data_IF_298317488214
#
_entry.id   IF_298317488214
#
_cell.length_a   1.000
_cell.length_b   1.000
_cell.length_c   1.000
_cell.angle_alpha   90.00
_cell.angle_beta   90.00
_cell.angle_gamma   90.00
#
_symmetry.space_group_name_H-M   'P 1'
#
loop_
_entity.id
_entity.type
_entity.pdbx_description
1 polymer ?
#
# COMPACT_ATOMS: atom_id res chain seq x y z
N UNK A 1 2.87 37.01 9.07
CA UNK A 1 3.44 36.04 8.28
C UNK A 1 1.69 35.34 8.40
N UNK A 2 1.86 34.76 6.70
CA UNK A 2 1.10 33.68 7.23
C UNK A 2 0.75 31.93 6.81
N UNK A 3 0.31 31.53 7.09
CA UNK A 3 0.32 29.80 6.95
C UNK A 3 -0.36 29.92 6.10
N UNK A 4 0.36 28.74 5.26
CA UNK A 4 0.13 28.51 3.46
C UNK A 4 0.14 27.38 3.34
N UNK A 5 -0.77 26.03 2.93
CA UNK A 5 -0.66 25.12 2.34
C UNK A 5 -0.79 24.64 1.17
N UNK A 6 0.31 24.28 0.25
CA UNK A 6 0.41 23.96 -1.34
C UNK A 6 0.00 22.41 -1.86
N UNK A 7 -1.30 22.22 -2.34
CA UNK A 7 -1.23 20.81 -2.67
C UNK A 7 -1.36 20.74 -3.78
N UNK A 8 -0.95 19.45 -4.67
CA UNK A 8 -1.28 19.62 -6.06
C UNK A 8 -0.83 17.97 -6.05
N UNK A 9 -1.43 17.56 -7.06
CA UNK A 9 -1.08 16.11 -8.12
C UNK A 9 -1.63 15.94 -9.40
N UNK A 10 -0.89 14.81 -9.98
CA UNK A 10 -1.29 14.49 -11.08
C UNK A 10 -1.06 15.06 -12.57
N UNK A 11 0.64 15.03 -12.30
CA UNK A 11 1.72 15.62 -12.93
C UNK A 11 2.32 14.64 -13.99
N UNK A 12 2.54 13.97 -13.65
CA UNK A 12 2.86 12.79 -14.34
C UNK A 12 2.25 11.54 -15.06
N UNK A 13 2.75 10.88 -15.75
CA UNK A 13 2.18 10.24 -16.74
C UNK A 13 3.38 8.63 -16.92
N UNK A 14 2.90 7.58 -17.25
CA UNK A 14 3.60 6.38 -17.64
C UNK A 14 4.86 6.88 -18.59
N UNK A 15 5.01 7.56 -19.00
CA UNK A 15 6.16 7.73 -20.08
C UNK A 15 7.26 8.69 -19.28
N UNK A 16 6.81 9.68 -18.41
CA UNK A 16 7.68 10.91 -17.66
C UNK A 16 6.71 11.80 -16.58
N UNK A 17 7.29 12.63 -16.36
CA UNK A 17 7.36 13.47 -15.25
C UNK A 17 6.99 12.78 -13.50
N UNK A 18 6.95 13.37 -12.55
CA UNK A 18 7.11 12.88 -11.51
C UNK A 18 6.89 14.17 -9.90
N UNK A 19 5.84 13.99 -9.80
CA UNK A 19 5.08 14.87 -8.43
C UNK A 19 6.09 14.89 -7.40
N UNK A 20 6.74 13.89 -7.07
CA UNK A 20 7.76 14.08 -6.12
C UNK A 20 8.34 14.95 -6.65
N UNK A 21 9.37 14.68 -7.55
CA UNK A 21 10.67 15.80 -8.00
C UNK A 21 9.76 16.97 -8.34
N UNK A 22 8.90 17.53 -8.93
CA UNK A 22 7.84 18.93 -8.83
C UNK A 22 8.11 19.82 -7.26
N UNK A 23 7.96 18.44 -6.33
CA UNK A 23 7.96 19.23 -4.93
C UNK A 23 9.54 19.72 -4.52
N UNK A 24 10.21 18.31 -5.20
CA UNK A 24 11.97 18.60 -4.46
C UNK A 24 12.41 20.27 -5.96
N UNK A 25 12.05 20.32 -6.44
CA UNK A 25 12.11 21.87 -7.54
C UNK A 25 11.63 22.87 -6.55
N UNK A 26 10.19 22.77 -6.05
CA UNK A 26 9.66 23.41 -5.12
C UNK A 26 10.17 24.28 -4.12
N UNK A 27 10.50 23.19 -3.01
CA UNK A 27 11.39 23.28 -1.82
C UNK A 27 12.58 24.57 -2.28
N UNK A 28 13.59 24.69 -3.10
CA UNK A 28 14.49 25.10 -3.41
C UNK A 28 14.02 26.73 -3.97
N UNK A 29 13.21 26.86 -4.66
CA UNK A 29 12.75 27.69 -5.31
C UNK A 29 11.54 28.60 -4.30
N UNK A 30 10.82 28.16 -3.34
CA UNK A 30 10.15 28.81 -2.59
C UNK A 30 11.06 29.29 -1.32
N UNK A 31 11.71 28.60 -1.21
CA UNK A 31 12.86 28.94 0.22
C UNK A 31 13.54 30.09 0.07
N UNK A 32 14.26 30.03 -1.69
CA UNK A 32 14.83 31.22 -2.61
C UNK A 32 13.98 32.58 -2.15
N UNK A 33 12.62 32.44 -2.45
CA UNK A 33 11.59 33.79 -2.29
C UNK A 33 11.47 33.76 -0.76
N UNK A 34 11.71 33.22 0.11
CA UNK A 34 11.68 33.51 1.69
C UNK A 34 10.68 32.94 2.53
N UNK A 35 10.00 31.67 1.57
CA UNK A 35 9.00 30.93 2.44
C UNK A 35 10.12 30.39 3.53
N UNK A 36 9.15 29.75 4.43
CA UNK A 36 9.76 29.05 5.88
C UNK A 36 8.71 27.65 5.89
N UNK A 37 9.40 26.58 5.39
CA UNK A 37 8.92 25.64 5.78
C UNK A 37 8.66 25.04 7.32
N UNK A 38 7.48 24.63 7.03
CA UNK A 38 7.03 24.30 8.79
C UNK A 38 7.00 22.81 9.25
N UNK A 39 6.75 22.11 7.97
CA UNK A 39 6.56 20.71 8.31
C UNK A 39 7.34 19.96 6.55
N UNK A 40 7.95 18.94 6.58
CA UNK A 40 8.29 18.66 5.52
C UNK A 40 8.04 18.18 4.55
N UNK A 41 7.85 17.86 3.09
CA UNK A 41 6.84 18.49 2.32
C UNK A 41 6.33 16.44 2.66
N UNK A 42 4.67 16.79 2.45
CA UNK A 42 4.26 15.61 2.80
C UNK A 42 3.74 14.74 1.49
N UNK A 43 4.43 13.59 1.19
CA UNK A 43 3.79 12.82 0.37
C UNK A 43 2.93 12.02 0.92
N UNK A 44 1.55 12.08 0.26
CA UNK A 44 0.41 11.43 0.49
C UNK A 44 -0.01 10.18 -0.30
N UNK A 45 -0.07 9.04 -0.18
CA UNK A 45 -0.42 8.35 -1.33
C UNK A 45 -1.32 8.17 -0.86
N UNK A 46 -2.77 7.97 -2.01
CA UNK A 46 -3.90 7.94 -2.31
C UNK A 46 -4.71 6.71 -2.23
N UNK A 47 -5.79 6.22 -2.39
CA UNK A 47 -6.47 4.93 -3.14
C UNK A 47 -5.54 4.48 -3.93
N UNK A 48 -5.31 3.10 -3.88
CA UNK A 48 -4.17 2.30 -4.47
C UNK A 48 -5.05 1.69 -6.04
N UNK A 49 -6.15 1.42 -5.38
CA UNK A 49 -7.33 0.51 -6.51
C UNK A 49 -7.97 1.45 -7.26
N UNK A 50 -7.84 3.02 -7.57
CA UNK A 50 -7.80 4.09 -9.01
C UNK A 50 -7.94 3.54 -10.26
N UNK A 51 -8.90 2.93 -11.01
CA UNK A 51 -8.59 2.37 -12.13
C UNK A 51 -7.81 3.70 -13.19
N UNK A 52 -8.06 4.72 -12.92
CA UNK A 52 -7.59 6.02 -13.76
C UNK A 52 -6.09 6.77 -13.19
N UNK A 53 -5.50 6.19 -12.44
CA UNK A 53 -4.07 6.43 -11.91
C UNK A 53 -2.94 6.03 -12.15
N UNK A 54 -1.96 7.29 -12.58
CA UNK A 54 -1.29 6.64 -13.81
C UNK A 54 0.33 5.85 -13.01
N UNK A 55 0.69 5.74 -11.67
CA UNK A 55 1.82 5.03 -11.17
C UNK A 55 1.27 4.91 -9.90
N UNK A 56 1.83 5.14 -8.66
CA UNK A 56 1.51 5.33 -7.45
C UNK A 56 0.68 5.88 -6.59
N UNK A 57 -0.20 6.68 -7.29
CA UNK A 57 -1.12 7.21 -6.79
C UNK A 57 -0.66 8.33 -5.45
N UNK A 58 -0.35 9.39 -5.72
CA UNK A 58 0.63 9.91 -4.45
C UNK A 58 0.57 11.53 -4.98
N UNK A 59 -0.22 12.16 -3.85
CA UNK A 59 -0.54 13.73 -3.94
C UNK A 59 0.99 14.49 -3.10
N UNK A 60 0.75 15.46 -3.45
CA UNK A 60 1.90 16.50 -2.31
C UNK A 60 1.24 17.16 -1.54
N UNK A 61 1.70 17.85 -0.65
CA UNK A 61 1.16 18.86 0.30
C UNK A 61 2.79 19.65 0.44
N UNK A 62 2.87 21.05 -0.09
CA UNK A 62 3.65 22.18 1.41
C UNK A 62 3.26 22.92 2.30
N UNK A 63 3.91 22.64 3.47
CA UNK A 63 3.37 23.75 4.53
C UNK A 63 4.43 24.65 4.81
N UNK A 64 4.05 25.96 4.60
CA UNK A 64 4.88 27.25 4.99
C UNK A 64 3.99 28.04 5.49
N UNK A 65 5.02 29.50 5.95
CA UNK A 65 4.95 30.47 6.40
C UNK A 65 5.47 31.63 5.47
N UNK A 66 4.76 32.47 4.94
CA UNK A 66 5.54 33.33 4.39
C UNK A 66 5.19 34.77 5.31
N UNK A 67 5.69 35.82 4.26
CA UNK A 67 4.66 37.68 4.79
C UNK A 67 4.01 37.43 3.39
N UNK A 68 2.75 38.45 3.66
CA UNK A 68 1.48 38.33 2.38
C UNK A 68 1.86 38.97 1.48
N UNK A 69 2.96 39.64 1.44
CA UNK A 69 3.71 40.54 -0.05
C UNK A 69 3.86 39.35 -0.59
N UNK A 70 4.79 38.25 0.18
CA UNK A 70 4.95 37.42 -1.10
C UNK A 70 4.01 35.58 -1.78
N UNK A 71 2.76 36.21 -1.13
CA UNK A 71 1.67 34.74 -1.16
C UNK A 71 1.53 35.26 -3.17
N UNK A 72 1.58 35.86 -3.85
CA UNK A 72 1.27 36.12 -5.24
C UNK A 72 2.64 35.47 -5.91
N UNK A 73 3.90 35.75 -5.83
CA UNK A 73 5.05 35.42 -6.51
C UNK A 73 5.30 33.61 -5.70
N UNK A 74 4.66 33.48 -4.65
CA UNK A 74 4.75 32.05 -4.18
C UNK A 74 3.91 31.08 -5.37
N UNK A 75 2.00 31.62 -5.57
CA UNK A 75 1.79 31.07 -5.91
C UNK A 75 2.00 31.37 -7.76
N UNK A 76 2.30 32.25 -8.16
CA UNK A 76 2.70 31.97 -9.65
C UNK A 76 4.18 31.23 -9.93
N UNK A 77 4.88 31.10 -9.16
CA UNK A 77 5.68 30.26 -8.87
C UNK A 77 6.03 28.71 -8.47
N UNK A 78 4.76 28.05 -8.21
CA UNK A 78 3.99 27.42 -7.97
C UNK A 78 3.66 26.50 -9.57
N UNK A 79 2.75 27.50 -9.98
CA UNK A 79 1.62 26.89 -10.94
C UNK A 79 2.59 27.18 -12.26
N UNK A 80 3.87 27.98 -12.55
CA UNK A 80 4.66 27.71 -13.23
C UNK A 80 5.69 26.61 -13.03
N UNK A 81 6.00 26.60 -11.72
CA UNK A 81 6.73 25.00 -11.68
C UNK A 81 5.75 23.85 -11.57
N UNK A 82 4.98 23.46 -11.77
CA UNK A 82 3.94 22.11 -12.29
C UNK A 82 3.79 22.40 -13.16
N UNK A 83 3.35 23.79 -14.06
CA UNK A 83 3.09 23.86 -15.82
C UNK A 83 4.50 22.82 -16.60
N UNK A 84 5.91 23.56 -16.35
CA UNK A 84 6.81 23.17 -16.80
C UNK A 84 7.36 21.64 -16.59
N UNK A 85 7.07 20.93 -15.47
CA UNK A 85 7.07 20.05 -15.14
C UNK A 85 6.37 18.98 -15.58
N UNK A 86 4.83 19.39 -15.46
CA UNK A 86 4.24 18.05 -15.98
C UNK A 86 3.87 17.87 -17.58
N UNK A 87 3.76 16.28 -17.55
CA UNK A 87 3.57 15.85 -19.12
C UNK A 87 2.11 16.30 -19.31
N UNK A 88 1.80 17.54 -19.62
CA UNK A 88 0.70 17.62 -20.32
C UNK A 88 0.42 17.41 -21.92
N UNK A 89 0.96 16.57 -22.56
CA UNK A 89 0.98 15.91 -23.58
C UNK A 89 0.57 14.82 -23.31
N UNK A 90 0.47 14.10 -22.44
CA UNK A 90 -0.23 12.43 -22.20
C UNK A 90 -2.08 12.61 -21.71
N UNK A 91 -2.68 12.23 -22.24
CA UNK A 91 -4.38 12.47 -22.01
C UNK A 91 -4.75 12.68 -21.00
N UNK A 92 -4.16 11.50 -20.01
CA UNK A 92 -4.13 10.86 -18.76
C UNK A 92 -3.69 11.75 -17.73
N UNK A 93 -2.73 12.62 -17.48
CA UNK A 93 -2.32 13.74 -17.38
C UNK A 93 -3.29 15.23 -17.07
N UNK A 94 -3.62 15.46 -16.05
CA UNK A 94 -4.98 16.27 -15.39
C UNK A 94 -4.05 16.95 -14.49
N UNK A 95 -3.28 17.81 -14.09
CA UNK A 95 -2.73 18.43 -13.20
C UNK A 95 -3.62 19.44 -12.68
N UNK A 96 -3.39 19.34 -11.13
CA UNK A 96 -4.35 20.36 -9.61
C UNK A 96 -3.81 20.85 -8.91
N UNK A 97 -3.50 22.25 -8.39
CA UNK A 97 -3.13 23.03 -7.38
C UNK A 97 -4.01 23.31 -6.63
N UNK A 98 -3.76 23.35 -5.46
CA UNK A 98 -4.74 23.74 -4.04
C UNK A 98 -4.37 24.84 -3.18
N UNK A 99 -4.64 26.15 -3.38
CA UNK A 99 -3.64 27.03 -2.01
C UNK A 99 -4.70 26.97 -1.13
N UNK A 100 -4.31 26.91 0.11
CA UNK A 100 -5.21 26.80 1.32
C UNK A 100 -4.24 27.56 2.49
N UNK A 101 -4.97 28.97 3.27
CA UNK A 101 -4.91 29.24 3.92
C UNK A 101 -4.97 29.31 4.99
N UNK A 102 -4.50 29.33 6.49
CA UNK A 102 -4.52 29.09 8.16
C UNK A 102 -5.08 27.74 8.40
N UNK A 103 -6.25 27.31 9.59
CA UNK A 103 -6.09 25.94 9.69
C UNK A 103 -7.10 24.94 9.29
N UNK A 104 -5.97 23.59 8.89
CA UNK A 104 -7.13 22.82 8.10
C UNK A 104 -8.67 22.16 8.97
N UNK A 105 -9.31 22.49 8.18
CA UNK A 105 -10.83 22.13 9.13
C UNK A 105 -11.13 20.41 9.25
N UNK A 106 -11.94 19.76 10.08
CA UNK A 106 -12.00 18.47 9.82
C UNK A 106 -12.65 17.86 8.59
N UNK A 107 -13.76 19.04 7.90
CA UNK A 107 -14.10 18.73 6.48
C UNK A 107 -12.89 18.20 5.53
N UNK A 108 -11.84 19.10 5.28
CA UNK A 108 -10.86 18.29 4.74
C UNK A 108 -10.25 17.22 4.94
N UNK A 109 -10.38 17.17 6.51
CA UNK A 109 -9.44 15.72 7.31
C UNK A 109 -10.50 14.93 6.54
N UNK A 110 -11.75 14.97 6.77
CA UNK A 110 -12.75 13.54 6.00
C UNK A 110 -12.31 13.40 4.82
N UNK A 111 -12.57 14.19 4.16
CA UNK A 111 -12.70 14.37 2.43
C UNK A 111 -11.25 13.35 2.19
N UNK A 112 -9.97 13.81 2.91
CA UNK A 112 -9.04 13.50 2.73
C UNK A 112 -9.00 11.83 3.16
N UNK A 113 -9.63 11.70 3.69
CA UNK A 113 -9.91 9.97 4.57
C UNK A 113 -10.44 9.31 3.34
N UNK A 114 -11.64 9.84 3.41
CA UNK A 114 -12.21 9.44 1.85
C UNK A 114 -11.29 8.94 1.15
N UNK A 115 -10.67 10.38 0.22
CA UNK A 115 -9.80 10.06 -0.77
C UNK A 115 -9.19 8.97 -0.87
N UNK A 116 -8.17 8.69 0.35
CA UNK A 116 -7.33 8.11 0.67
C UNK A 116 -7.94 6.44 0.74
N UNK A 117 -9.32 5.81 0.64
CA UNK A 117 -9.54 4.84 1.38
C UNK A 117 -11.60 4.57 0.31
N UNK A 118 -11.24 5.40 -0.81
CA UNK A 118 -12.61 4.91 -1.83
C UNK A 118 -12.50 6.05 -2.84
N UNK A 119 -13.08 6.23 -4.01
CA UNK A 119 -13.27 7.25 -4.79
C UNK A 119 -14.32 8.31 -4.53
N UNK A 120 -13.81 9.52 -4.72
CA UNK A 120 -14.55 10.98 -4.42
C UNK A 120 -14.60 11.54 -5.97
N UNK A 121 -15.48 12.20 -5.88
CA UNK A 121 -16.04 13.13 -7.10
C UNK A 121 -15.29 14.46 -7.05
N UNK A 122 -14.97 15.09 -8.20
CA UNK A 122 -14.69 16.54 -8.26
C UNK A 122 -15.39 16.97 -7.91
N UNK A 123 -16.68 17.35 -7.91
CA UNK A 123 -18.06 17.98 -7.92
C UNK A 123 -17.87 18.69 -5.91
N UNK A 124 -17.13 17.39 -5.45
CA UNK A 124 -17.14 17.27 -4.25
C UNK A 124 -15.82 18.29 -3.94
N UNK A 125 -14.68 17.87 -4.16
CA UNK A 125 -13.58 18.44 -3.79
C UNK A 125 -13.59 20.48 -4.50
N UNK A 126 -14.22 20.67 -5.14
CA UNK A 126 -14.87 22.41 -6.14
C UNK A 126 -15.39 22.77 -5.18
N UNK A 127 -16.72 21.78 -4.40
CA UNK A 127 -17.66 22.53 -3.56
C UNK A 127 -16.82 22.66 -2.06
N UNK A 128 -15.68 21.93 -1.66
CA UNK A 128 -14.92 22.36 -0.34
C UNK A 128 -13.88 23.63 -0.75
N UNK A 129 -13.38 23.38 -2.09
CA UNK A 129 -12.27 24.60 -2.35
C UNK A 129 -13.53 26.04 -2.48
N UNK A 130 -14.27 26.31 -2.70
CA UNK A 130 -15.31 27.45 -2.85
C UNK A 130 -16.15 27.20 -0.85
N UNK A 131 -15.96 26.46 -0.21
CA UNK A 131 -16.90 26.34 0.90
C UNK A 131 -15.36 27.10 1.77
N UNK A 132 -14.65 26.71 1.75
CA UNK A 132 -13.46 27.19 2.49
C UNK A 132 -12.47 28.59 1.82
N UNK A 133 -12.87 29.25 0.82
CA UNK A 133 -12.45 29.95 -0.06
C UNK A 133 -10.68 29.87 -0.52
N UNK A 134 -10.87 28.49 -0.90
CA UNK A 134 -9.44 27.70 -1.13
C UNK A 134 -9.29 28.60 -2.49
N UNK A 135 -8.01 28.62 -3.02
CA UNK A 135 -8.10 29.24 -4.61
C UNK A 135 -7.17 27.73 -4.81
N UNK A 136 -7.70 27.67 -6.45
CA UNK A 136 -7.38 25.93 -7.18
C UNK A 136 -6.70 26.02 -8.91
N UNK A 137 -6.20 25.74 -9.19
CA UNK A 137 -5.87 25.92 -10.25
C UNK A 137 -5.81 24.41 -11.10
N UNK A 138 -6.78 24.27 -12.34
CA UNK A 138 -6.95 23.06 -12.63
C UNK A 138 -6.10 23.19 -14.46
N UNK A 139 -4.55 22.30 -14.92
CA UNK A 139 -4.57 21.88 -16.25
C UNK A 139 -5.10 20.80 -16.95
N UNK A 140 -6.42 20.94 -18.13
CA UNK A 140 -7.30 20.72 -18.42
C UNK A 140 -8.00 20.07 -17.81
N UNK A 141 -8.13 18.74 -17.58
CA UNK A 141 -9.39 18.56 -16.69
C UNK A 141 -9.33 18.64 -15.08
N UNK A 142 -7.78 19.32 -14.50
CA UNK A 142 -8.06 19.78 -13.13
C UNK A 142 -8.23 18.39 -12.71
N UNK A 143 -7.84 17.15 -12.79
CA UNK A 143 -8.63 16.02 -11.93
C UNK A 143 -7.16 16.11 -10.67
N UNK A 144 -6.10 16.46 -10.69
CA UNK A 144 -5.17 16.93 -9.31
C UNK A 144 -5.88 17.68 -8.61
N UNK A 145 -6.82 18.45 -8.20
CA UNK A 145 -7.38 19.31 -7.67
C UNK A 145 -7.56 18.17 -6.12
N UNK A 146 -8.22 17.30 -6.82
CA UNK A 146 -8.81 15.83 -5.95
C UNK A 146 -7.64 15.51 -4.81
N UNK A 147 -6.32 15.27 -5.31
CA UNK A 147 -5.16 15.01 -4.65
C UNK A 147 -4.59 16.01 -4.09
N UNK A 148 -4.51 17.11 -4.81
CA UNK A 148 -4.26 18.37 -4.05
C UNK A 148 -5.08 18.64 -2.34
N UNK A 149 -6.18 18.53 -3.10
CA UNK A 149 -7.00 18.68 -1.70
C UNK A 149 -6.92 18.00 -0.51
N UNK A 150 -7.14 16.67 -0.70
CA UNK A 150 -6.88 15.60 -0.15
C UNK A 150 -5.25 15.65 0.43
N UNK A 151 -4.39 16.05 0.10
CA UNK A 151 -2.85 16.28 0.82
C UNK A 151 -2.76 17.30 1.72
N UNK A 152 -3.78 18.31 1.65
CA UNK A 152 -3.84 19.05 2.21
C UNK A 152 -4.57 18.53 3.41
N UNK A 153 -5.70 18.01 3.58
CA UNK A 153 -6.29 17.78 4.52
C UNK A 153 -5.80 16.52 5.22
N UNK A 154 -4.41 15.54 4.89
CA UNK A 154 -4.27 14.91 5.34
C UNK A 154 -3.05 15.62 6.07
N UNK A 155 -2.67 15.35 7.09
CA UNK A 155 -1.94 16.32 8.25
C UNK A 155 -0.85 15.37 8.69
N UNK A 156 -1.12 13.72 8.60
CA UNK A 156 -0.35 13.09 8.93
C UNK A 156 -0.03 12.90 10.67
N UNK A 157 -1.26 13.47 11.49
CA UNK A 157 -0.93 13.60 13.15
C UNK A 157 -1.35 12.03 13.42
N UNK A 158 -1.42 11.39 12.74
CA UNK A 158 -1.16 10.00 12.91
C UNK A 158 -0.41 9.24 12.29
N UNK A 159 -0.45 7.76 12.19
CA UNK A 159 0.64 7.35 12.25
C UNK A 159 0.88 7.50 10.53
N UNK A 160 2.54 6.93 10.66
CA UNK A 160 3.13 8.05 9.22
C UNK A 160 4.65 7.26 8.93
N UNK A 161 5.48 8.04 8.71
CA UNK A 161 6.72 7.62 8.06
C UNK A 161 7.55 8.48 7.32
N UNK A 162 9.01 8.29 6.71
CA UNK A 162 9.41 8.98 6.52
C UNK A 162 9.89 8.36 5.38
N UNK A 163 10.48 9.11 4.11
CA UNK A 163 11.26 8.92 2.90
C UNK A 163 12.29 9.35 2.20
N UNK A 164 13.52 9.60 2.42
CA UNK A 164 13.85 9.88 1.54
C UNK A 164 14.12 9.85 0.23
N UNK A 165 14.57 10.51 -0.76
CA UNK A 165 14.10 10.80 -2.69
C UNK A 165 15.36 11.27 -2.53
N UNK A 166 15.98 10.59 -3.96
CA UNK A 166 17.02 11.14 -4.66
C UNK A 166 16.84 11.31 -5.88
N UNK A 167 17.42 12.40 -6.67
CA UNK A 167 16.68 12.47 -7.95
C UNK A 167 18.18 12.17 -8.99
N UNK A 168 18.29 11.70 -10.20
CA UNK A 168 19.23 11.76 -11.09
C UNK A 168 18.82 12.86 -11.88
N UNK A 169 20.58 13.51 -12.26
CA UNK A 169 20.57 14.29 -13.42
C UNK A 169 19.85 14.49 -14.70
N UNK A 170 19.68 15.36 -15.61
CA UNK A 170 18.89 15.10 -16.47
C UNK A 170 19.53 14.30 -17.56
N UNK A 171 20.73 14.08 -17.66
CA UNK A 171 21.64 13.11 -18.61
C UNK A 171 21.38 11.99 -18.11
N UNK A 172 20.93 11.39 -17.15
CA UNK A 172 21.04 9.88 -16.69
C UNK A 172 19.78 9.17 -16.66
N UNK A 173 18.59 10.87 -17.11
CA UNK A 173 17.08 10.20 -17.08
C UNK A 173 16.61 8.83 -18.32
N UNK A 174 15.73 8.10 -18.19
CA UNK A 174 15.59 6.93 -18.92
C UNK A 174 16.75 5.66 -19.01
N UNK A 175 17.99 6.40 -18.35
CA UNK A 175 19.17 5.15 -18.68
C UNK A 175 19.12 4.23 -17.55
N UNK A 176 19.54 2.85 -17.28
CA UNK A 176 19.97 2.17 -16.10
C UNK A 176 20.29 2.75 -15.39
N UNK A 177 19.94 2.46 -13.61
CA UNK A 177 20.27 3.27 -12.90
C UNK A 177 21.57 2.39 -12.06
N UNK A 178 22.58 3.39 -11.78
CA UNK A 178 23.69 2.70 -11.35
C UNK A 178 24.17 3.24 -9.78
N UNK A 179 23.76 2.20 -8.80
CA UNK A 179 23.75 2.22 -7.54
C UNK A 179 24.88 1.25 -7.43
N UNK A 180 25.40 1.17 -6.66
CA UNK A 180 26.56 0.05 -5.89
C UNK A 180 25.73 -0.63 -4.47
N UNK A 181 25.03 -1.91 -5.42
CA UNK A 181 24.31 -2.67 -4.63
C UNK A 181 24.83 -3.11 -3.38
N UNK A 182 26.42 -3.52 -3.04
CA UNK A 182 27.01 -3.92 -1.99
C UNK A 182 26.57 -2.71 -0.76
N UNK A 183 26.36 -1.30 -1.00
CA UNK A 183 26.25 -0.47 0.06
C UNK A 183 24.53 -0.55 -0.02
N UNK A 184 23.96 -0.79 -0.43
CA UNK A 184 22.79 -1.01 -0.48
C UNK A 184 22.48 -2.26 0.73
N UNK A 185 22.81 -3.28 0.29
CA UNK A 185 23.00 -4.26 1.13
C UNK A 185 23.35 -4.13 2.96
N UNK A 186 24.74 -3.31 3.37
CA UNK A 186 25.55 -2.69 3.88
C UNK A 186 24.12 -2.02 4.96
N UNK A 187 23.76 -0.64 4.10
CA UNK A 187 22.59 0.31 4.94
C UNK A 187 21.29 -0.62 5.15
N UNK A 188 20.92 -1.95 4.69
CA UNK A 188 19.22 -2.18 4.95
C UNK A 188 20.65 -3.02 6.67
N UNK A 189 21.32 -3.86 6.47
CA UNK A 189 22.33 -4.23 7.65
C UNK A 189 22.01 -3.14 8.51
N UNK A 190 22.29 -2.08 8.37
CA UNK A 190 22.57 -1.25 9.35
C UNK A 190 21.86 -0.46 10.13
N UNK A 191 20.50 -0.17 9.03
CA UNK A 191 19.40 0.42 9.35
C UNK A 191 18.10 -0.04 9.81
N UNK A 192 18.46 -1.67 9.55
CA UNK A 192 16.87 -2.27 10.27
C UNK A 192 17.13 -1.99 11.68
N UNK A 193 15.64 -1.87 12.24
CA UNK A 193 14.06 -1.91 12.03
C UNK A 193 14.41 -0.73 11.67
N UNK A 194 14.61 0.26 11.71
CA UNK A 194 13.98 1.40 11.51
C UNK A 194 14.03 2.05 9.93
N UNK A 195 14.84 1.45 9.38
CA UNK A 195 14.43 1.46 8.00
C UNK A 195 13.66 0.51 7.31
N UNK A 196 12.90 0.28 6.02
CA UNK A 196 12.32 -0.77 5.82
C UNK A 196 11.90 -1.08 4.52
N UNK A 197 11.73 -2.38 3.74
CA UNK A 197 11.33 -2.36 2.52
C UNK A 197 12.75 -1.94 1.60
N UNK A 198 14.03 -2.10 1.87
CA UNK A 198 15.29 -1.90 1.18
C UNK A 198 15.53 -3.38 0.32
N UNK A 199 15.34 -4.25 0.71
CA UNK A 199 15.85 -5.39 0.15
C UNK A 199 14.78 -6.73 0.45
N UNK A 200 14.26 -7.18 -0.44
CA UNK A 200 13.14 -8.47 -0.45
C UNK A 200 13.70 -9.73 -0.01
N UNK A 201 13.41 -10.00 1.36
CA UNK A 201 14.42 -11.33 2.35
C UNK A 201 14.45 -12.76 1.32
N UNK A 202 13.65 -12.77 0.54
CA UNK A 202 13.50 -13.93 -0.02
C UNK A 202 14.04 -14.23 -1.68
N UNK A 203 14.13 -13.48 -2.00
CA UNK A 203 15.12 -12.85 -3.25
C UNK A 203 16.29 -12.35 -2.86
N UNK A 204 16.77 -11.70 -2.33
CA UNK A 204 17.67 -10.49 -2.58
C UNK A 204 17.49 -9.93 -3.67
N UNK A 205 16.13 -9.28 -4.00
CA UNK A 205 16.18 -8.08 -4.94
C UNK A 205 16.49 -6.75 -3.68
N UNK A 206 16.80 -5.73 -4.44
CA UNK A 206 16.67 -4.31 -4.21
C UNK A 206 15.29 -3.91 -4.66
N UNK A 207 14.45 -3.22 -3.61
CA UNK A 207 13.52 -2.68 -4.10
C UNK A 207 13.59 -1.34 -3.75
N UNK A 208 14.55 -0.58 -3.27
CA UNK A 208 15.11 1.15 -2.79
C UNK A 208 14.63 1.82 -4.12
N UNK A 209 14.91 1.01 -5.71
CA UNK A 209 15.35 1.77 -6.88
C UNK A 209 13.64 1.48 -7.40
N UNK A 210 13.26 2.69 -8.14
CA UNK A 210 12.01 2.31 -9.23
C UNK A 210 12.28 1.80 -10.64
N UNK A 211 11.48 1.24 -11.10
CA UNK A 211 11.68 0.76 -12.33
C UNK A 211 11.15 1.41 -13.46
N UNK A 212 10.62 2.57 -13.63
CA UNK A 212 9.91 3.05 -14.27
C UNK A 212 10.67 4.65 -15.06
N UNK A 213 10.58 5.29 -16.25
CA UNK A 213 11.28 6.37 -16.57
C UNK A 213 11.48 7.59 -15.65
N UNK A 214 10.67 7.88 -14.53
CA UNK A 214 10.83 8.55 -13.51
C UNK A 214 12.18 9.37 -12.99
N UNK A 215 12.16 10.12 -12.96
CA UNK A 215 14.03 11.22 -12.51
C UNK A 215 14.49 10.46 -11.26
N UNK A 216 13.78 9.93 -10.11
CA UNK A 216 14.15 8.97 -9.13
C UNK A 216 15.26 8.19 -9.06
N UNK A 217 16.20 8.10 -8.47
CA UNK A 217 17.21 7.55 -7.93
C UNK A 217 16.89 6.23 -7.21
N UNK A 218 16.82 6.59 -6.35
CA UNK A 218 16.08 5.70 -4.79
C UNK A 218 15.16 6.99 -4.00
N UNK A 219 14.42 5.58 -3.50
CA UNK A 219 13.57 5.77 -2.63
C UNK A 219 13.57 5.20 -1.10
N UNK A 220 14.29 5.54 0.22
CA UNK A 220 14.55 4.97 1.19
C UNK A 220 13.33 5.19 1.98
N UNK A 221 12.71 4.43 2.72
CA UNK A 221 11.88 4.61 3.74
C UNK A 221 12.25 4.08 5.35
N UNK A 222 11.37 4.93 5.97
CA UNK A 222 12.23 4.89 7.44
C UNK A 222 11.36 5.46 8.39
N UNK A 223 11.11 5.10 10.00
CA UNK A 223 10.81 5.16 10.95
C UNK A 223 10.56 6.84 11.43
N UNK A 224 11.89 7.53 11.00
CA UNK A 224 12.32 9.05 11.22
C UNK A 224 13.46 9.21 10.40
N UNK A 225 13.36 10.79 10.08
CA UNK A 225 13.79 11.60 9.35
C UNK A 225 15.46 11.22 9.55
N UNK A 226 15.56 11.03 10.93
CA UNK A 226 17.32 10.70 11.22
C UNK A 226 17.87 9.72 10.54
N UNK A 227 17.48 8.23 10.39
CA UNK A 227 17.37 6.72 9.80
C UNK A 227 17.17 6.88 8.21
N UNK A 228 16.39 7.63 7.97
CA UNK A 228 16.18 7.97 6.50
C UNK A 228 17.34 8.45 5.40
N UNK A 229 18.02 9.87 6.66
CA UNK A 229 18.83 10.64 6.36
C UNK A 229 20.21 9.71 6.63
N UNK A 230 20.77 9.04 7.84
CA UNK A 230 21.47 8.17 7.69
C UNK A 230 21.33 6.82 6.45
N UNK A 231 20.48 6.27 6.51
CA UNK A 231 20.73 5.51 5.00
C UNK A 231 21.07 5.73 3.55
N UNK A 232 20.33 7.21 3.69
CA UNK A 232 21.05 7.73 2.51
C UNK A 232 22.49 7.86 2.74
N UNK A 233 23.32 8.09 3.48
CA UNK A 233 24.49 8.85 3.41
C UNK A 233 25.39 7.38 3.15
N UNK A 234 24.83 6.22 3.61
CA UNK A 234 25.69 4.62 3.41
C UNK A 234 25.23 4.45 1.94
N UNK A 235 24.49 4.81 1.44
CA UNK A 235 24.20 4.61 0.37
C UNK A 235 25.38 5.06 -1.08
N UNK A 236 25.98 4.28 -1.94
CA UNK A 236 27.23 4.93 -2.57
C UNK A 236 26.24 5.10 -4.53
N UNK A 237 26.24 6.20 -4.41
CA UNK A 237 25.81 6.46 -5.95
C UNK A 237 26.55 6.17 -7.04
N UNK A 238 26.76 5.66 -8.35
CA UNK A 238 27.89 5.40 -9.37
C UNK A 238 27.37 6.98 -10.34
N UNK A 239 26.61 7.46 -9.87
CA UNK A 239 26.07 8.14 -11.01
C UNK A 239 25.52 9.94 -10.29
N UNK A 240 25.77 10.74 -10.65
CA UNK A 240 25.45 11.98 -10.17
C UNK A 240 24.49 12.25 -9.27
N UNK A 241 24.52 12.55 -8.09
CA UNK A 241 22.86 13.28 -7.74
C UNK A 241 22.60 14.13 -7.71
N UNK A 242 21.57 14.98 -8.26
CA UNK A 242 21.42 16.53 -8.63
C UNK A 242 20.79 16.84 -7.66
N UNK A 243 19.76 16.49 -7.06
CA UNK A 243 18.90 16.83 -5.49
C UNK A 243 18.70 15.63 -4.81
N UNK A 244 18.27 15.74 -3.34
CA UNK A 244 17.66 14.91 -2.69
C UNK A 244 16.33 15.48 -1.58
N UNK A 245 15.35 14.93 -1.19
CA UNK A 245 14.45 15.67 0.10
C UNK A 245 14.14 14.56 0.90
N UNK A 246 13.67 14.90 1.81
CA UNK A 246 13.33 14.13 3.05
C UNK A 246 11.72 14.29 2.93
N UNK A 247 10.95 13.25 2.21
CA UNK A 247 9.00 13.79 2.75
C UNK A 247 8.39 12.83 3.97
N UNK A 248 7.45 13.73 5.03
CA UNK A 248 6.89 12.86 5.69
C UNK A 248 5.35 12.27 4.96
N UNK A 249 5.19 11.06 5.56
CA UNK A 249 4.34 10.27 3.98
C UNK A 249 3.57 9.07 5.22
N UNK A 250 2.42 9.04 4.39
CA UNK A 250 1.44 7.95 5.47
C UNK A 250 1.93 6.54 4.78
N UNK A 251 3.20 6.37 3.80
CA UNK A 251 3.97 5.09 3.26
C UNK A 251 3.72 3.78 4.44
N UNK A 252 3.46 3.04 4.41
CA UNK A 252 3.50 1.60 4.79
C UNK A 252 2.44 1.79 6.17
N UNK A 253 1.80 2.26 6.49
CA UNK A 253 0.50 2.85 7.87
C UNK A 253 -0.91 1.77 7.17
N UNK A 254 -0.74 1.56 5.99
CA UNK A 254 -2.41 0.78 6.25
C UNK A 254 -3.28 1.47 5.86
N UNK A 255 -2.95 3.14 5.65
CA UNK A 255 -4.31 4.28 6.17
C UNK A 255 -5.03 3.87 4.79
N UNK A 256 -4.94 3.16 3.75
CA UNK A 256 -5.99 2.90 2.86
C UNK A 256 -7.24 2.15 3.37
N UNK A 257 -6.68 1.30 4.08
CA UNK A 257 -7.86 -0.15 4.58
C UNK A 257 -8.85 0.21 5.61
N UNK A 258 -9.96 -0.13 4.70
CA UNK A 258 -11.30 0.29 5.90
C UNK A 258 -11.81 -0.73 6.31
N UNK A 259 -12.11 -0.98 7.62
CA UNK A 259 -12.41 -2.46 8.35
C UNK A 259 -14.04 -2.27 8.29
N UNK A 260 -14.56 -3.32 7.52
CA UNK A 260 -16.34 -3.16 7.26
C UNK A 260 -16.84 -4.44 8.10
N UNK A 261 -17.64 -4.25 8.68
CA UNK A 261 -19.12 -5.64 9.25
C UNK A 261 -19.02 -6.35 8.73
N UNK A 262 -19.45 -6.29 7.04
CA UNK A 262 -19.94 -7.06 6.37
C UNK A 262 -19.49 -6.91 4.93
N UNK A 263 -19.26 -8.54 4.54
CA UNK A 263 -19.61 -8.17 3.41
C UNK A 263 -20.22 -7.99 1.74
N UNK A 264 -21.17 -8.14 2.68
CA UNK A 264 -22.62 -7.00 2.08
C UNK A 264 -22.32 -5.34 1.77
N UNK A 265 -21.33 -4.94 2.33
CA UNK A 265 -20.69 -3.73 2.41
C UNK A 265 -19.22 -3.33 1.44
N UNK A 266 -19.11 -4.25 0.84
CA UNK A 266 -17.95 -4.44 0.08
C UNK A 266 -17.98 -3.34 -1.14
N UNK A 267 -17.51 -2.46 -1.97
CA UNK A 267 -17.54 -2.03 -2.54
C UNK A 267 -16.20 -2.30 -4.20
N UNK A 268 -16.92 -1.92 -5.15
CA UNK A 268 -15.58 -2.40 -5.97
C UNK A 268 -14.54 -0.92 -5.60
N UNK A 269 -13.77 -1.07 -5.84
CA UNK A 269 -12.24 -0.09 -5.57
C UNK A 269 -12.10 0.09 -4.15
N UNK A 270 -12.70 -0.04 -3.30
CA UNK A 270 -12.84 0.28 -2.19
C UNK A 270 -11.03 -0.93 -1.40
N UNK A 271 -10.50 -0.57 -0.56
CA UNK A 271 -9.44 -1.01 0.19
C UNK A 271 -9.92 -1.78 1.69
N UNK A 272 -10.70 -2.97 1.64
CA UNK A 272 -11.27 -3.49 3.09
C UNK A 272 -10.29 -3.98 4.13
N UNK A 273 -10.86 -3.92 4.99
CA UNK A 273 -10.11 -5.59 6.02
C UNK A 273 -11.47 -6.10 6.50
N UNK A 274 -11.95 -7.36 5.80
CA UNK A 274 -13.41 -8.43 6.06
C UNK A 274 -13.25 -9.21 7.06
N UNK A 275 -13.88 -9.89 8.33
CA UNK A 275 -13.88 -11.04 8.41
C UNK A 275 -15.12 -11.90 7.65
N UNK A 276 -14.20 -13.48 7.38
CA UNK A 276 -15.45 -14.04 7.35
C UNK A 276 -15.14 -16.03 7.55
N UNK A 277 -15.75 -16.72 7.35
CA UNK A 277 -15.55 -18.51 6.80
C UNK A 277 -15.10 -18.40 5.87
N UNK A 278 -14.28 -19.69 5.72
CA UNK A 278 -13.88 -20.00 4.48
C UNK A 278 -14.76 -20.85 4.09
N UNK A 279 -15.64 -20.45 2.66
CA UNK A 279 -16.47 -21.66 2.39
C UNK A 279 -16.47 -23.05 1.75
N UNK A 280 -15.33 -22.85 0.72
CA UNK A 280 -14.58 -23.91 0.33
C UNK A 280 -12.99 -24.13 0.50
N UNK A 281 -12.74 -25.45 -0.22
CA UNK A 281 -11.00 -25.13 0.14
C UNK A 281 -10.46 -24.51 -1.28
N UNK A 282 -9.19 -23.76 -1.02
CA UNK A 282 -8.63 -22.92 -2.26
C UNK A 282 -8.45 -23.55 -3.37
N UNK A 283 -8.74 -22.99 -4.33
CA UNK A 283 -8.33 -23.18 -5.51
C UNK A 283 -6.69 -22.58 -6.06
N UNK A 284 -6.14 -23.59 -6.98
CA UNK A 284 -4.82 -22.89 -7.13
C UNK A 284 -5.27 -23.16 -8.93
N UNK A 285 -5.23 -21.75 -9.84
CA UNK A 285 -5.75 -21.87 -10.85
C UNK A 285 -4.20 -21.35 -12.37
N UNK A 286 -4.11 -21.77 -13.50
CA UNK A 286 -2.95 -20.95 -14.27
C UNK A 286 -2.58 -19.80 -13.62
N UNK A 287 -1.06 -20.17 -13.83
CA UNK A 287 -0.27 -19.25 -13.09
C UNK A 287 -0.39 -18.73 -11.91
N UNK A 288 -0.53 -19.58 -11.43
CA UNK A 288 0.17 -20.59 -9.71
C UNK A 288 -0.99 -19.71 -8.57
N UNK A 289 -1.82 -18.60 -9.31
CA UNK A 289 -2.43 -17.69 -7.94
C UNK A 289 -3.70 -18.78 -7.26
N UNK A 290 -3.97 -18.38 -6.31
CA UNK A 290 -4.81 -18.95 -5.38
C UNK A 290 -6.07 -18.19 -5.10
N UNK A 291 -7.27 -18.75 -5.36
CA UNK A 291 -8.49 -18.01 -5.64
C UNK A 291 -9.06 -18.77 -4.07
N UNK A 292 -10.00 -18.14 -3.28
CA UNK A 292 -11.12 -18.69 -2.33
C UNK A 292 -11.96 -17.68 -2.12
N UNK A 293 -13.25 -18.27 -1.50
CA UNK A 293 -14.06 -17.29 -1.15
C UNK A 293 -14.34 -17.60 0.33
N UNK A 294 -14.06 -16.38 1.03
CA UNK A 294 -14.98 -16.32 2.14
C UNK A 294 -16.87 -15.98 1.95
N UNK A 295 -17.12 -16.44 3.68
CA UNK A 295 -18.28 -16.10 3.78
C UNK A 295 -18.88 -15.35 5.16
N UNK A 296 -20.16 -14.59 5.22
CA UNK A 296 -20.70 -14.46 6.19
C UNK A 296 -21.83 -14.63 6.28
N UNK A 297 -22.72 -13.90 7.48
CA UNK A 297 -24.80 -14.33 7.46
C UNK A 297 -25.15 -13.34 6.19
N UNK A 298 -24.49 -12.66 5.53
CA UNK A 298 -25.12 -11.58 4.82
C UNK A 298 -24.62 -11.69 2.97
N UNK A 299 -23.30 -12.39 3.04
CA UNK A 299 -22.90 -12.67 1.58
C UNK A 299 -21.53 -13.56 1.74
N UNK A 300 -21.06 -13.52 -0.07
CA UNK A 300 -19.97 -14.32 -0.24
C UNK A 300 -19.29 -12.96 -0.91
N UNK A 301 -17.53 -13.50 -1.11
CA UNK A 301 -16.79 -12.86 -1.98
C UNK A 301 -15.68 -13.37 -1.98
N UNK A 302 -15.05 -13.71 -3.27
CA UNK A 302 -13.88 -14.02 -3.61
C UNK A 302 -12.67 -13.38 -3.20
N UNK A 303 -11.47 -14.47 -2.83
CA UNK A 303 -10.04 -13.14 -2.36
C UNK A 303 -8.74 -14.38 -3.41
N UNK A 304 -8.34 -13.45 -3.29
CA UNK A 304 -7.11 -13.66 -4.57
C UNK A 304 -5.91 -13.42 -4.07
N UNK A 305 -5.02 -14.19 -3.80
CA UNK A 305 -3.58 -14.29 -3.81
C UNK A 305 -2.92 -14.60 -4.62
N UNK A 306 -2.52 -13.61 -5.60
CA UNK A 306 -1.36 -13.52 -7.14
C UNK A 306 -0.15 -14.60 -6.59
N UNK A 307 0.44 -15.04 -7.73
CA UNK A 307 1.64 -15.69 -7.72
C UNK A 307 2.66 -14.54 -7.20
N UNK A 308 3.11 -13.34 -7.60
CA UNK A 308 4.30 -12.17 -6.66
C UNK A 308 3.90 -12.02 -5.38
N UNK A 309 3.05 -12.65 -4.81
CA UNK A 309 2.83 -12.31 -2.89
C UNK A 309 3.64 -12.90 -2.40
N UNK A 310 3.86 -14.35 -2.77
CA UNK A 310 5.04 -14.63 -2.11
C UNK A 310 4.32 -15.71 -1.08
N UNK A 311 4.58 -15.58 -0.11
CA UNK A 311 4.11 -15.93 1.77
C UNK A 311 3.10 -16.37 1.53
N UNK A 312 2.28 -15.29 1.14
CA UNK A 312 1.11 -14.68 1.32
C UNK A 312 0.25 -15.54 0.88
N UNK A 313 0.75 -15.98 -0.76
CA UNK A 313 -0.02 -16.97 -1.38
C UNK A 313 -0.10 -18.76 -0.74
N UNK A 314 1.35 -18.70 0.00
CA UNK A 314 1.65 -20.06 0.26
C UNK A 314 1.10 -20.51 1.35
N UNK A 315 0.46 -19.53 2.27
CA UNK A 315 -0.29 -19.01 3.21
C UNK A 315 -2.17 -20.02 2.92
N UNK A 316 -2.25 -18.91 2.33
CA UNK A 316 -3.82 -19.23 1.16
C UNK A 316 -4.02 -21.00 0.61
N UNK A 317 -3.26 -21.44 0.31
CA UNK A 317 -3.08 -22.74 -0.44
C UNK A 317 -2.87 -23.43 1.25
N UNK A 318 -3.15 -23.41 2.16
CA UNK A 318 -2.75 -24.17 3.65
C UNK A 318 -4.58 -24.07 4.26
N UNK A 319 -4.70 -23.38 3.74
CA UNK A 319 -6.45 -22.46 4.60
C UNK A 319 -7.27 -23.98 3.97
N UNK A 320 -8.34 -24.07 4.47
CA UNK A 320 -9.12 -24.96 4.39
C UNK A 320 -10.76 -24.21 5.03
N UNK A 321 -11.75 -25.23 4.05
CA UNK A 321 -13.16 -24.91 4.48
C UNK A 321 -13.47 -24.81 5.97
N UNK A 322 -14.01 -23.77 6.58
CA UNK A 322 -14.48 -23.28 7.83
C UNK A 322 -13.05 -22.61 8.72
N UNK A 323 -11.87 -22.44 8.10
CA UNK A 323 -11.16 -21.81 8.84
C UNK A 323 -11.67 -19.84 9.01
N UNK A 324 -11.78 -19.52 10.23
CA UNK A 324 -11.75 -17.87 9.97
C UNK A 324 -10.83 -16.84 9.92
N UNK A 325 -11.08 -16.18 8.86
CA UNK A 325 -9.66 -14.95 8.14
C UNK A 325 -10.54 -13.45 8.77
N UNK A 326 -9.71 -13.17 8.70
CA UNK A 326 -9.92 -11.50 7.79
C UNK A 326 -8.75 -10.98 6.90
N UNK A 327 -9.67 -10.95 6.01
CA UNK A 327 -9.44 -10.54 4.48
C UNK A 327 -9.02 -9.21 4.21
N UNK A 328 -7.97 -8.70 3.74
CA UNK A 328 -7.38 -7.59 3.99
C UNK A 328 -6.52 -7.22 2.25
N UNK A 329 -7.46 -5.73 1.97
CA UNK A 329 -6.58 -5.80 0.27
C UNK A 329 -7.96 -4.82 -0.28
N UNK A 330 -7.33 -4.54 -1.59
CA UNK A 330 -8.30 -3.68 -2.78
C UNK A 330 -9.33 -4.41 -3.22
N UNK A 331 -10.52 -4.46 -3.38
CA UNK A 331 -12.10 -5.13 -3.86
C UNK A 331 -11.58 -4.25 -5.69
N UNK A 332 -11.87 -5.25 -6.37
CA UNK A 332 -11.55 -5.60 -7.61
C UNK A 332 -13.30 -5.78 -8.06
N UNK A 333 -13.66 -5.12 -9.12
CA UNK A 333 -14.62 -4.45 -9.87
C UNK A 333 -15.28 -6.24 -10.80
N UNK A 334 -16.04 -6.36 -10.80
CA UNK A 334 -16.43 -7.79 -11.56
C UNK A 334 -16.78 -7.53 -13.20
N UNK A 335 -16.28 -8.25 -14.18
CA UNK A 335 -16.15 -8.33 -15.21
C UNK A 335 -16.67 -9.89 -15.79
N UNK A 336 -17.10 -9.78 -17.11
CA UNK A 336 -17.41 -11.15 -17.69
C UNK A 336 -16.80 -12.22 -17.46
N UNK A 337 -15.65 -12.01 -16.69
CA UNK A 337 -14.45 -13.45 -16.55
C UNK A 337 -14.33 -13.62 -15.03
N UNK A 338 -15.00 -13.05 -14.09
CA UNK A 338 -14.86 -13.14 -12.86
C UNK A 338 -15.72 -12.21 -11.94
N UNK A 339 -15.90 -12.47 -10.84
CA UNK A 339 -16.78 -11.87 -9.86
C UNK A 339 -15.96 -10.91 -9.40
N UNK A 340 -16.85 -9.91 -8.24
CA UNK A 340 -16.02 -9.07 -7.29
C UNK A 340 -15.43 -10.08 -6.77
N UNK A 341 -13.72 -9.73 -6.31
CA UNK A 341 -12.69 -9.76 -5.84
C UNK A 341 -12.16 -9.17 -4.92
N UNK A 342 -11.57 -9.47 -3.80
CA UNK A 342 -10.56 -8.86 -2.62
C UNK A 342 -9.34 -9.38 -3.44
N UNK A 343 -8.85 -8.82 -3.96
CA UNK A 343 -6.98 -8.61 -4.34
C UNK A 343 -6.31 -8.80 -2.48
N UNK A 344 -5.59 -9.73 -1.95
CA UNK A 344 -5.05 -9.99 -0.70
C UNK A 344 -3.88 -8.98 -0.56
N UNK A 345 -4.13 -8.12 0.28
CA UNK A 345 -2.37 -7.96 0.46
C UNK A 345 -2.08 -8.43 1.73
N UNK A 346 -2.85 -9.07 2.74
CA UNK A 346 -3.19 -9.59 3.89
C UNK A 346 -3.83 -10.40 4.37
N UNK A 347 -3.46 -11.80 5.40
CA UNK A 347 -4.49 -12.43 5.76
C UNK A 347 -4.17 -13.21 7.25
N UNK A 348 -5.31 -12.24 8.04
CA UNK A 348 -5.11 -12.64 9.60
C UNK A 348 -5.90 -14.27 9.65
N UNK A 349 -5.02 -14.94 10.45
CA UNK A 349 -5.89 -15.95 10.46
C UNK A 349 -6.39 -16.35 12.34
N UNK A 350 -8.21 -16.28 12.68
CA UNK A 350 -8.27 -15.87 13.70
C UNK A 350 -8.68 -17.18 14.44
N UNK A 351 -8.61 -18.26 13.51
CA UNK A 351 -10.06 -19.88 13.93
C UNK A 351 -9.26 -20.95 12.92
N UNK A 352 -8.41 -21.67 13.20
CA UNK A 352 -7.96 -22.76 12.21
C UNK A 352 -9.54 -23.84 12.73
N UNK A 353 -10.11 -24.38 11.76
CA UNK A 353 -10.97 -25.38 11.53
C UNK A 353 -9.75 -27.05 11.56
N UNK A 354 -10.70 -27.86 12.46
CA UNK A 354 -9.99 -29.28 12.92
C UNK A 354 -9.65 -30.16 10.90
N UNK A 355 -8.59 -30.41 11.14
CA UNK A 355 -8.59 -31.22 9.63
C UNK A 355 -8.90 -32.54 10.04
N UNK A 356 -9.84 -32.76 9.49
CA UNK A 356 -10.48 -34.33 10.16
C UNK A 356 -9.78 -35.71 8.77
N UNK A 357 -9.12 -36.37 8.93
CA UNK A 357 -9.34 -37.91 8.02
C UNK A 357 -10.09 -38.26 8.55
N UNK A 358 -10.68 -39.83 7.27
CA UNK A 358 -11.41 -40.81 7.75
C UNK A 358 -10.82 -42.14 7.36
N UNK A 359 -10.29 -42.63 8.46
CA UNK A 359 -9.81 -44.16 8.14
C UNK A 359 -10.83 -45.20 7.99
N UNK A 360 -10.57 -46.24 7.23
CA UNK A 360 -11.21 -47.58 7.72
C UNK A 360 -10.81 -48.46 9.24
N UNK A 361 -11.36 -48.89 10.10
CA UNK A 361 -11.73 -49.03 11.39
C UNK A 361 -10.27 -49.98 11.44
N UNK A 362 -9.77 -50.55 12.37
CA UNK A 362 -9.33 -52.15 12.95
C UNK A 362 -10.15 -52.41 13.41
N UNK A 363 -9.42 -54.04 12.87
CA UNK A 363 -10.34 -55.37 12.98
C UNK A 363 -9.92 -55.68 14.58
N UNK A 364 -11.52 -56.14 15.25
CA UNK A 364 -11.40 -56.06 16.97
C UNK A 364 -10.72 -57.41 17.08
N UNK A 365 -10.62 -57.97 16.43
CA UNK A 365 -9.74 -59.67 16.22
C UNK A 365 -8.17 -59.33 16.53
N UNK A 366 -7.67 -58.81 15.06
CA UNK A 366 -6.25 -58.61 14.55
C UNK A 366 -5.95 -57.43 14.26
N UNK A 367 -6.36 -56.30 14.72
CA UNK A 367 -5.84 -55.24 14.77
C UNK A 367 -5.76 -54.81 13.71
N UNK A 368 -5.80 -55.14 12.37
CA UNK A 368 -4.84 -54.63 10.68
C UNK A 368 -6.38 -54.31 10.07
N UNK A 369 -5.94 -52.99 9.70
CA UNK A 369 -6.75 -52.38 9.22
C UNK A 369 -7.61 -52.58 8.13
N UNK A 370 -8.85 -52.67 8.00
CA UNK A 370 -9.72 -53.46 7.37
C UNK A 370 -10.31 -52.57 5.97
N UNK A 371 -10.77 -53.26 5.06
CA UNK A 371 -11.09 -52.59 3.70
C UNK A 371 -12.49 -52.66 3.65
N UNK A 372 -12.75 -51.64 3.17
CA UNK A 372 -14.51 -51.21 2.58
C UNK A 372 -14.67 -52.23 1.63
N UNK A 373 -16.29 -52.95 2.02
CA UNK A 373 -17.13 -53.59 0.78
C UNK A 373 -17.50 -52.63 -0.09
N UNK A 374 -17.45 -51.36 -0.32
CA UNK A 374 -18.18 -50.93 -1.02
C UNK A 374 -19.53 -49.58 -0.04
N UNK A 375 -20.28 -48.52 -0.79
CA UNK A 375 -20.76 -47.66 -0.12
C UNK A 375 -21.88 -48.52 0.60
N UNK A 376 -21.65 -48.21 2.31
CA UNK A 376 -23.06 -48.49 3.42
C UNK A 376 -22.86 -50.40 3.01
N UNK A 377 -21.93 -50.96 2.93
CA UNK A 377 -21.69 -52.40 2.76
C UNK A 377 -20.70 -52.55 4.10
N UNK A 378 -20.36 -51.93 5.07
CA UNK A 378 -19.39 -51.75 5.73
C UNK A 378 -17.83 -52.34 5.62
N UNK A 379 -17.37 -53.09 6.60
CA UNK A 379 -15.60 -53.42 6.50
C UNK A 379 -15.47 -55.01 6.63
N UNK A 380 -14.37 -54.72 5.73
CA UNK A 380 -14.01 -56.68 6.18
C UNK A 380 -12.12 -56.90 6.10
N UNK A 381 -11.77 -57.90 7.20
CA UNK A 381 -10.65 -57.85 7.47
C UNK A 381 -9.77 -59.08 6.41
N UNK A 382 -9.07 -58.35 5.70
CA UNK A 382 -8.32 -59.50 4.78
C UNK A 382 -7.40 -60.42 5.34
N UNK A 383 -6.68 -60.32 7.10
CA UNK A 383 -6.27 -61.28 7.73
C UNK A 383 -7.34 -62.03 8.39
N UNK A 384 -8.14 -62.30 9.18
CA UNK A 384 -9.14 -62.92 9.53
C UNK A 384 -9.99 -63.17 9.64
N UNK A 385 -10.64 -62.73 7.96
CA UNK A 385 -11.83 -62.81 7.31
C UNK A 385 -12.95 -62.12 8.33
N UNK A 386 -12.72 -61.28 9.52
CA UNK A 386 -14.09 -60.87 9.99
C UNK A 386 -14.81 -59.62 8.90
N UNK A 387 -16.08 -59.48 8.97
CA UNK A 387 -16.81 -58.93 8.61
C UNK A 387 -18.04 -58.19 9.21
N UNK A 388 -18.18 -56.80 9.27
CA UNK A 388 -19.11 -55.70 10.13
C UNK A 388 -19.36 -54.57 8.87
N UNK A 389 -20.61 -54.90 8.97
CA UNK A 389 -21.60 -53.67 8.68
C UNK A 389 -21.84 -52.33 9.68
N UNK A 390 -21.50 -52.90 10.93
CA UNK A 390 -22.13 -51.71 11.70
C UNK A 390 -20.54 -51.05 11.96
N UNK A 391 -19.14 -51.31 12.13
CA UNK A 391 -18.34 -50.55 12.29
C UNK A 391 -18.39 -49.41 11.00
N UNK A 392 -17.70 -48.56 11.34
CA UNK A 392 -17.70 -46.94 11.07
C UNK A 392 -16.14 -46.61 11.02
N UNK A 393 -15.62 -45.84 9.94
CA UNK A 393 -14.72 -44.58 9.67
C UNK A 393 -14.27 -44.01 10.96
N UNK A 394 -12.65 -44.41 11.66
CA UNK A 394 -12.24 -43.64 12.53
C UNK A 394 -12.22 -41.92 12.30
N UNK A 395 -12.38 -41.29 12.78
CA UNK A 395 -11.86 -39.72 12.63
C UNK A 395 -11.05 -39.73 13.00
N UNK A 396 -9.77 -39.42 12.01
CA UNK A 396 -8.51 -38.77 12.96
C UNK A 396 -8.03 -37.22 12.94
N UNK A 397 -8.17 -36.25 13.68
CA UNK A 397 -7.31 -35.31 13.57
C UNK A 397 -6.20 -34.42 13.54
N UNK A 398 -6.03 -34.24 11.99
CA UNK A 398 -4.43 -33.68 11.56
C UNK A 398 -3.76 -32.64 12.29
N UNK A 399 -2.84 -32.75 12.33
CA UNK A 399 -1.71 -31.41 12.64
C UNK A 399 -1.87 -30.56 11.71
N UNK A 400 -2.45 -29.37 11.77
CA UNK A 400 -2.10 -28.32 10.69
C UNK A 400 -0.31 -27.66 11.00
N UNK A 401 -0.17 -27.54 9.97
CA UNK A 401 1.22 -26.82 9.88
C UNK A 401 0.98 -25.07 9.95
N UNK A 402 0.06 -24.38 9.46
CA UNK A 402 -0.65 -23.07 9.92
C UNK A 402 -0.54 -22.97 11.48
N UNK A 403 -0.49 -22.09 11.49
CA UNK A 403 -0.48 -21.28 13.01
C UNK A 403 -2.20 -19.98 12.97
N UNK A 404 -2.12 -19.48 13.63
CA UNK A 404 -2.84 -18.58 14.28
C UNK A 404 -1.82 -17.19 13.90
N UNK A 405 -2.07 -15.63 13.06
CA UNK A 405 -1.63 -15.00 13.40
C UNK A 405 -2.02 -14.13 11.96
N UNK A 406 -1.17 -12.96 11.73
CA UNK A 406 -0.65 -11.90 10.25
C UNK A 406 0.24 -12.79 9.61
N UNK A 407 -0.26 -12.55 7.76
CA UNK A 407 0.43 -13.21 7.14
C UNK A 407 0.62 -11.81 6.19
N UNK A 408 1.45 -11.26 5.38
CA UNK A 408 1.39 -10.13 4.86
C UNK A 408 1.95 -10.91 3.40
N UNK A 409 2.04 -10.29 2.09
CA UNK A 409 2.72 -9.93 1.24
C UNK A 409 4.10 -9.67 1.26
N UNK A 410 4.67 -10.44 0.31
CA UNK A 410 6.56 -10.39 0.32
C UNK A 410 6.83 -9.01 0.11
N UNK A 411 7.35 -8.35 0.58
CA UNK A 411 8.21 -7.20 0.13
C UNK A 411 7.90 -6.50 -1.24
N UNK A 412 8.73 -7.33 -2.39
CA UNK A 412 8.56 -6.69 -3.06
C UNK A 412 6.57 -7.02 -4.19
N UNK A 413 6.40 -7.30 -3.59
CA UNK A 413 4.59 -7.06 -3.75
C UNK A 413 3.82 -6.26 -2.89
N UNK A 414 4.39 -5.70 -1.99
CA UNK A 414 3.80 -4.67 -0.80
C UNK A 414 3.37 -3.05 -1.81
N UNK A 415 2.27 -2.73 -1.68
CA UNK A 415 2.03 -1.32 -2.24
C UNK A 415 2.53 -0.26 -1.13
N UNK A 416 2.89 1.03 -1.73
CA UNK A 416 3.02 2.24 -0.86
C UNK A 416 2.56 2.13 0.45
N UNK A 417 1.40 1.85 0.51
CA UNK A 417 0.39 1.71 1.85
C UNK A 417 0.60 0.54 3.06
N UNK A 418 0.85 -0.42 2.42
CA UNK A 418 0.90 -1.57 3.07
C UNK A 418 2.00 -1.71 4.17
N UNK A 419 1.10 -1.90 5.31
CA UNK A 419 2.47 -2.18 6.64
C UNK A 419 2.89 -3.13 6.59
N UNK A 420 4.14 -3.02 7.08
CA UNK A 420 5.33 -4.39 6.86
C UNK A 420 5.36 -4.55 8.14
N UNK A 421 5.43 -6.13 8.25
CA UNK A 421 5.13 -6.55 9.60
C UNK A 421 6.61 -5.97 10.84
N UNK A 422 7.36 -5.23 10.54
CA UNK A 422 8.67 -4.61 11.15
C UNK A 422 8.07 -3.29 11.94
N UNK A 423 7.02 -2.82 11.10
CA UNK A 423 6.28 -1.73 11.67
C UNK A 423 4.96 -1.99 12.69
N UNK A 424 4.60 -2.92 12.90
CA UNK A 424 3.35 -3.10 13.87
C UNK A 424 4.45 -3.01 15.24
N UNK A 425 3.30 -1.43 15.52
CA UNK A 425 3.62 -1.35 17.11
C UNK A 425 4.71 -0.46 17.39
N UNK A 426 4.91 0.34 16.07
CA UNK A 426 5.60 1.67 16.13
C UNK A 426 4.70 2.42 15.70
N UNK A 427 3.92 2.58 15.55
CA UNK A 427 2.76 3.36 15.12
C UNK A 427 3.14 4.96 16.13
N UNK A 428 3.02 5.61 15.46
CA UNK A 428 3.13 7.30 15.61
C UNK A 428 2.13 7.86 16.30
N UNK A 429 1.66 8.91 16.65
CA UNK A 429 0.32 9.27 17.20
C UNK A 429 0.56 10.76 17.44
N UNK A 430 2.02 11.50 16.70
CA UNK A 430 1.70 13.02 16.56
C UNK A 430 2.70 13.26 15.95
N UNK A 431 2.70 14.63 14.69
CA UNK A 431 3.84 15.60 14.48
C UNK A 431 5.11 15.25 14.86
N UNK A 432 6.18 15.38 14.16
CA UNK A 432 7.25 15.89 14.86
C UNK A 432 7.20 17.01 15.25
N UNK A 433 7.87 17.65 16.26
CA UNK A 433 8.43 19.28 16.72
C UNK A 433 9.10 20.09 16.15
N UNK A 434 10.07 19.02 15.18
CA UNK A 434 11.15 20.14 14.55
C UNK A 434 11.75 19.42 13.57
N UNK A 435 12.01 19.69 12.17
CA UNK A 435 12.42 19.46 11.37
C UNK A 435 14.40 18.87 11.55
N UNK A 436 14.91 18.19 11.34
CA UNK A 436 16.09 17.76 11.03
C UNK A 436 16.91 19.14 10.16
N UNK A 437 18.41 19.27 10.47
CA UNK A 437 19.11 20.37 10.01
C UNK A 437 19.23 19.37 8.73
N UNK A 438 19.57 20.16 6.94
CA UNK A 438 19.96 19.51 6.51
C UNK A 438 19.07 18.05 5.63
N UNK A 439 17.77 18.75 5.64
CA UNK A 439 16.54 17.80 4.91
C UNK A 439 16.39 17.22 3.85
N UNK A 440 17.00 18.07 3.12
CA UNK A 440 17.19 18.31 1.36
C UNK A 440 18.55 18.50 0.86
N UNK A 441 18.62 19.03 -0.45
CA UNK A 441 19.78 18.92 -1.22
C UNK A 441 19.19 19.08 -2.64
N UNK A 442 19.69 20.52 -3.60
CA UNK A 442 19.96 21.59 -2.66
C UNK A 442 19.10 22.25 -1.69
#
# INVERSE_FOLDING_TARGET
>A
MITMHIGFDDTDSPKMGCTTYVAALLVVKLHQIGASFTDYPNLIRLNPNVPWKTRGNGALCLRIRCNEELVEEIMETTIDTVEKNADLSYAGTDPGIVFFFNNIPDELRTFAKRTIQGIVKMKEALKLVKMFGAEAVGFKNGRGIIGGLAAIGETLEKDHTYEVITYRTPKNRGTPRRIQASSIREMNEKTLPLTFNNVDPETDRILITPRGPDPILYGIRGENPKAVKQAHEIVHSQEPIERWVIFRTNHGTDAHLRRINSISEIQPFNPVVVQGDLAKEPEVIPGGHVIFTIKDENGKVDCAAYEPTGTLRKVAKKLIAGDLIEAYGGVRQASSKHPVTINLEKIRILKLAPKISFFNPKCPHCSKRMKSMGKEKGFRCDKCGFRSSKLKKVAVKNKRVLKKGLYITSQRSQRHLTKPILRYGREKANAPKKMIVNWHFP
#
